data_IF_070847600928
#
_entry.id   IF_070847600928
#
_cell.length_a   1.000
_cell.length_b   1.000
_cell.length_c   1.000
_cell.angle_alpha   90.00
_cell.angle_beta   90.00
_cell.angle_gamma   90.00
#
_symmetry.space_group_name_H-M   'P 1'
#
loop_
_entity.id
_entity.type
_entity.pdbx_description
1 polymer ?
#
# COMPACT_ATOMS: atom_id res chain seq x y z
N UNK A 1 -10.82 12.32 -3.89
CA UNK A 1 -10.43 12.71 -5.49
C UNK A 1 -10.22 14.30 -5.80
N UNK A 2 -8.38 14.16 -6.16
CA UNK A 2 -8.61 15.85 -6.80
C UNK A 2 -9.04 16.06 -8.25
N UNK A 3 -9.65 16.73 -8.75
CA UNK A 3 -9.90 16.71 -10.44
C UNK A 3 -8.41 16.82 -11.15
N UNK A 4 -7.51 17.03 -10.98
CA UNK A 4 -5.91 17.24 -11.40
C UNK A 4 -5.12 15.74 -11.23
N UNK A 5 -5.49 15.03 -10.26
CA UNK A 5 -5.48 13.63 -10.54
C UNK A 5 -5.89 12.54 -10.86
N UNK A 6 -7.48 13.07 -11.98
CA UNK A 6 -8.36 12.11 -12.29
C UNK A 6 -7.71 12.61 -13.66
N UNK A 7 -7.42 14.00 -14.08
CA UNK A 7 -6.67 14.34 -15.58
C UNK A 7 -5.54 13.95 -15.69
N UNK A 8 -4.75 13.24 -14.92
CA UNK A 8 -3.54 12.87 -15.26
C UNK A 8 -3.32 11.29 -15.51
N UNK A 9 -4.25 10.28 -15.02
CA UNK A 9 -4.83 9.15 -15.13
C UNK A 9 -5.48 8.81 -15.98
N UNK A 10 -6.39 10.04 -16.88
CA UNK A 10 -6.81 9.56 -17.98
C UNK A 10 -5.65 10.53 -18.91
N UNK A 11 -5.09 11.12 -19.22
CA UNK A 11 -4.22 11.10 -19.88
C UNK A 11 -2.85 9.98 -19.94
N UNK A 12 -2.59 9.54 -19.03
CA UNK A 12 -1.93 8.27 -19.10
C UNK A 12 -2.22 7.01 -19.87
N UNK A 13 -3.61 6.44 -19.25
CA UNK A 13 -4.24 6.14 -19.57
C UNK A 13 -4.82 5.97 -21.53
N UNK A 14 -4.98 6.96 -21.73
CA UNK A 14 -5.06 7.74 -23.04
C UNK A 14 -3.88 7.19 -23.75
N UNK A 15 -2.11 7.93 -23.37
CA UNK A 15 -1.34 7.83 -23.97
C UNK A 15 -1.10 6.21 -24.39
N UNK A 16 -1.43 5.54 -22.99
CA UNK A 16 -1.51 3.84 -22.99
C UNK A 16 -2.19 3.27 -24.25
N UNK A 17 -2.87 3.31 -24.20
CA UNK A 17 -4.27 2.84 -25.43
C UNK A 17 -3.48 3.39 -26.55
N UNK A 18 -3.13 4.25 -27.12
CA UNK A 18 -1.83 4.96 -28.54
C UNK A 18 -0.48 3.93 -28.66
N UNK A 19 0.29 3.43 -27.79
CA UNK A 19 1.23 2.94 -27.56
C UNK A 19 1.36 1.94 -26.29
N UNK A 20 1.35 1.40 -26.03
CA UNK A 20 1.61 0.11 -25.11
C UNK A 20 3.45 -0.28 -25.04
N UNK A 21 3.98 0.46 -25.42
CA UNK A 21 5.90 0.70 -25.35
C UNK A 21 5.72 0.22 -23.86
N UNK A 22 6.73 -0.01 -23.68
CA UNK A 22 7.55 -0.34 -21.82
C UNK A 22 7.76 0.41 -21.40
N UNK A 23 8.44 1.67 -22.25
CA UNK A 23 8.39 2.34 -21.96
C UNK A 23 7.29 3.63 -21.68
N UNK A 24 6.37 3.55 -22.14
CA UNK A 24 4.92 4.35 -21.95
C UNK A 24 4.31 3.78 -21.02
N UNK A 25 4.26 2.24 -20.39
CA UNK A 25 3.98 1.71 -19.59
C UNK A 25 4.98 2.04 -18.44
N UNK A 26 6.42 2.28 -18.37
CA UNK A 26 6.79 2.99 -17.07
C UNK A 26 6.66 4.39 -16.80
N UNK A 27 5.90 5.46 -17.76
CA UNK A 27 6.28 6.08 -17.62
C UNK A 27 4.81 6.72 -16.82
N UNK A 28 3.47 6.12 -17.09
CA UNK A 28 2.54 5.78 -16.54
C UNK A 28 2.61 5.57 -15.13
N UNK A 29 3.64 4.68 -14.71
CA UNK A 29 4.03 4.06 -13.23
C UNK A 29 4.16 5.01 -12.89
N UNK A 30 5.25 6.12 -13.51
CA UNK A 30 5.54 7.03 -12.84
C UNK A 30 4.86 8.01 -12.07
N UNK A 31 3.80 8.65 -13.07
CA UNK A 31 2.73 9.12 -13.11
C UNK A 31 1.77 9.14 -11.68
N UNK A 32 1.65 7.48 -11.74
CA UNK A 32 0.95 7.37 -10.68
C UNK A 32 1.53 7.14 -9.18
N UNK A 33 2.94 7.22 -9.12
CA UNK A 33 3.35 7.14 -8.18
C UNK A 33 3.62 8.61 -7.24
N UNK A 34 4.02 9.64 -8.49
CA UNK A 34 3.75 11.24 -8.48
C UNK A 34 2.57 11.52 -7.28
N UNK A 35 1.47 11.06 -8.31
CA UNK A 35 -0.14 10.99 -7.78
C UNK A 35 -0.20 11.09 -6.19
N UNK A 36 0.03 9.63 -5.97
CA UNK A 36 0.32 9.02 -4.72
C UNK A 36 1.04 9.85 -3.69
N UNK A 37 2.61 10.43 -4.28
CA UNK A 37 3.11 11.38 -3.04
C UNK A 37 2.32 12.39 -3.10
N UNK A 38 1.71 13.04 -4.18
CA UNK A 38 1.38 14.39 -4.21
C UNK A 38 0.07 13.92 -3.04
N UNK A 39 -0.71 13.15 -2.83
CA UNK A 39 -2.27 12.69 -2.01
C UNK A 39 -1.57 12.54 -0.39
N UNK A 40 -0.34 11.99 -0.71
CA UNK A 40 0.51 11.52 0.93
C UNK A 40 0.69 12.81 1.63
N UNK A 41 1.52 14.05 0.72
CA UNK A 41 2.00 15.38 1.15
C UNK A 41 0.62 15.63 1.29
N UNK A 42 -0.47 15.80 0.62
CA UNK A 42 -1.45 16.82 0.77
C UNK A 42 -2.28 16.14 2.25
N UNK A 43 -2.42 15.04 2.79
CA UNK A 43 -2.68 15.16 4.12
C UNK A 43 -1.90 15.36 5.18
N UNK A 44 -1.07 15.08 5.12
CA UNK A 44 0.66 15.44 5.73
C UNK A 44 0.07 16.77 6.18
N UNK A 45 -0.03 18.05 5.33
CA UNK A 45 -0.45 18.92 4.98
C UNK A 45 -2.10 19.30 6.21
N UNK A 46 -2.95 18.94 5.26
CA UNK A 46 -3.81 18.72 6.29
C UNK A 46 -4.08 18.28 8.14
N UNK A 47 -3.49 17.18 8.14
CA UNK A 47 -2.98 17.13 9.57
C UNK A 47 -2.29 18.68 10.19
N UNK A 48 -1.43 18.64 9.97
CA UNK A 48 -0.57 19.63 10.34
C UNK A 48 -1.29 21.38 10.34
N UNK A 49 -2.26 21.30 9.39
CA UNK A 49 -3.34 22.57 9.70
C UNK A 49 -4.14 22.26 10.82
N UNK A 50 -4.67 21.29 11.01
CA UNK A 50 -5.30 20.74 11.73
C UNK A 50 -5.31 20.42 13.46
N UNK A 51 -3.99 20.48 13.37
CA UNK A 51 -3.75 20.95 14.83
C UNK A 51 -4.21 21.94 16.01
N UNK A 52 -5.16 22.16 16.44
CA UNK A 52 -4.86 23.48 17.46
C UNK A 52 -3.47 23.48 18.29
N UNK A 53 -2.97 24.10 18.60
CA UNK A 53 -1.58 24.15 19.55
C UNK A 53 -2.20 23.92 20.99
N UNK A 54 -2.28 22.42 21.22
CA UNK A 54 -2.61 22.18 22.33
C UNK A 54 -3.19 20.79 22.75
N UNK A 55 -3.22 20.14 21.73
CA UNK A 55 -3.75 18.98 21.92
C UNK A 55 -2.75 16.90 21.84
N UNK A 56 -2.19 16.79 22.56
CA UNK A 56 -1.80 15.55 22.47
C UNK A 56 -2.01 14.34 21.66
N UNK A 57 -1.55 13.76 21.08
CA UNK A 57 -1.37 12.39 20.80
C UNK A 57 -1.58 11.99 19.53
N UNK A 58 0.10 11.26 18.93
CA UNK A 58 0.20 10.77 17.16
C UNK A 58 -1.02 9.78 17.02
N UNK A 59 -2.26 9.65 16.70
CA UNK A 59 -3.35 8.55 16.90
C UNK A 59 -2.05 7.30 16.40
N UNK A 60 -2.74 5.94 16.39
CA UNK A 60 -1.81 4.90 16.17
C UNK A 60 -1.98 4.78 14.47
N UNK A 61 -0.77 4.62 14.36
CA UNK A 61 -0.35 3.85 12.85
C UNK A 61 -0.65 2.89 12.37
N UNK A 62 -1.05 2.31 11.68
CA UNK A 62 -2.03 1.23 11.20
C UNK A 62 -0.45 -0.25 11.40
N UNK A 63 -0.88 -0.68 12.43
CA UNK A 63 0.32 -1.48 12.57
C UNK A 63 0.26 -2.62 11.17
N UNK A 64 1.48 -2.30 10.78
CA UNK A 64 2.00 -4.03 9.89
C UNK A 64 1.37 -5.12 10.77
N UNK A 65 0.94 -5.63 10.04
CA UNK A 65 0.62 -7.80 10.12
C UNK A 65 2.25 -8.12 10.54
N UNK A 66 2.67 -8.22 11.63
CA UNK A 66 4.12 -9.14 11.54
C UNK A 66 3.47 -10.74 12.12
N UNK A 67 3.44 -11.27 10.84
CA UNK A 67 3.24 -12.66 11.20
C UNK A 67 4.27 -13.45 11.80
N UNK A 68 3.39 -13.57 13.16
CA UNK A 68 4.08 -13.86 14.18
C UNK A 68 3.98 -15.96 13.70
N UNK A 69 5.03 -16.19 12.81
CA UNK A 69 5.57 -17.67 12.96
C UNK A 69 6.15 -17.80 14.61
N UNK A 70 4.50 -19.18 15.00
CA UNK A 70 4.45 -19.29 16.13
C UNK A 70 5.39 -20.79 15.94
N UNK A 71 6.64 -20.57 16.58
CA UNK A 71 7.35 -21.76 16.64
C UNK A 71 6.20 -22.74 17.04
N UNK A 72 6.15 -23.94 16.53
CA UNK A 72 5.95 -25.10 16.59
C UNK A 72 7.09 -25.96 16.97
N UNK A 73 7.75 -26.34 17.92
CA UNK A 73 8.41 -27.15 18.89
C UNK A 73 7.63 -27.77 20.07
N UNK A 74 6.53 -28.66 19.94
CA UNK A 74 6.55 -29.29 21.02
C UNK A 74 6.34 -30.71 20.40
N UNK A 75 7.09 -31.72 20.28
CA UNK A 75 6.87 -32.83 20.62
C UNK A 75 6.42 -33.46 21.47
N UNK A 76 5.70 -34.27 22.24
CA UNK A 76 5.99 -35.85 22.71
C UNK A 76 5.03 -36.39 21.93
N UNK A 77 6.01 -37.92 21.52
CA UNK A 77 5.40 -39.04 21.66
C UNK A 77 3.85 -39.81 21.57
N UNK A 78 4.31 -40.76 20.28
CA UNK A 78 3.42 -42.06 20.67
C UNK A 78 2.24 -42.19 19.97
N UNK A 79 1.77 -42.69 19.02
CA UNK A 79 1.30 -43.68 18.29
C UNK A 79 1.09 -43.96 16.88
N UNK A 80 1.53 -44.97 16.21
CA UNK A 80 1.05 -45.40 15.04
C UNK A 80 -0.19 -46.09 15.20
N UNK A 81 -0.74 -46.46 14.34
CA UNK A 81 -0.92 -47.43 12.93
C UNK A 81 -1.68 -46.54 11.76
N UNK A 82 -2.22 -47.21 11.11
CA UNK A 82 -1.65 -48.73 10.20
C UNK A 82 -1.21 -47.96 8.57
N UNK A 83 -0.59 -49.15 7.71
CA UNK A 83 -1.02 -48.89 6.31
C UNK A 83 -2.06 -49.87 5.85
N UNK A 84 -2.25 -48.53 4.74
CA UNK A 84 -3.46 -49.63 3.03
C UNK A 84 -2.75 -50.13 2.68
N UNK A 85 -3.35 -51.31 1.65
CA UNK A 85 -3.35 -52.52 1.23
C UNK A 85 -2.05 -52.39 0.16
#
# INVERSE_FOLDING_TARGET
>A
MHWWSQQACDAAAEAQAADPSPQNLMAAAQVQALISMAEALHRIAAALEGEPEGASQPGPLPARPVRVVRGHENAPGRHAPARPN
#
